data_IF_877372048955
#
_entry.id   IF_877372048955
#
_cell.length_a   1.000
_cell.length_b   1.000
_cell.length_c   1.000
_cell.angle_alpha   90.00
_cell.angle_beta   90.00
_cell.angle_gamma   90.00
#
_symmetry.space_group_name_H-M   'P 1'
#
loop_
_entity.id
_entity.type
_entity.pdbx_description
1 polymer ?
#
# COMPACT_ATOMS: atom_id res chain seq x y z
N UNK A 1 14.74 36.40 -1.30
CA UNK A 1 14.02 35.47 -1.08
C UNK A 1 14.40 34.24 -2.41
N UNK A 2 15.41 33.75 -1.47
CA UNK A 2 15.88 32.65 -1.93
C UNK A 2 14.86 31.47 -2.65
N UNK A 3 14.81 30.95 -4.19
CA UNK A 3 13.66 30.01 -4.79
C UNK A 3 13.89 29.36 -3.97
N UNK A 4 13.02 28.16 -3.87
CA UNK A 4 13.50 26.77 -3.59
C UNK A 4 13.69 26.13 -4.60
N UNK A 5 14.76 25.48 -5.12
CA UNK A 5 14.83 25.00 -6.58
C UNK A 5 13.77 24.28 -7.02
N UNK A 6 13.07 24.16 -7.94
CA UNK A 6 12.22 23.21 -8.19
C UNK A 6 12.97 21.99 -8.56
N UNK A 7 12.65 20.52 -8.28
CA UNK A 7 13.15 19.43 -8.29
C UNK A 7 12.63 19.27 -9.62
N UNK A 8 13.88 19.21 -10.44
CA UNK A 8 14.05 18.86 -12.31
C UNK A 8 13.76 17.04 -12.61
N UNK A 9 13.58 16.09 -11.22
CA UNK A 9 13.31 14.61 -11.86
C UNK A 9 12.16 14.34 -12.18
N UNK A 10 11.98 13.49 -13.15
CA UNK A 10 11.26 12.86 -13.81
C UNK A 10 9.66 12.13 -12.83
N UNK A 11 8.86 12.88 -12.49
CA UNK A 11 7.73 12.00 -11.38
C UNK A 11 7.52 10.50 -12.45
N UNK A 12 7.90 9.79 -11.51
CA UNK A 12 7.45 8.25 -11.90
C UNK A 12 6.02 7.75 -11.87
N UNK A 13 5.02 8.39 -10.71
CA UNK A 13 3.89 8.13 -10.24
C UNK A 13 3.76 9.21 -9.14
N UNK A 14 2.59 9.59 -9.19
CA UNK A 14 1.87 10.27 -7.67
C UNK A 14 0.97 9.84 -7.43
N UNK A 15 0.16 10.01 -6.02
CA UNK A 15 -1.22 9.65 -5.69
C UNK A 15 -1.14 9.11 -4.09
N UNK A 16 -1.37 7.68 -3.83
CA UNK A 16 -2.29 7.50 -2.34
C UNK A 16 -1.54 6.09 -2.42
N UNK A 17 -1.02 5.70 -1.54
CA UNK A 17 -0.71 4.18 -1.06
C UNK A 17 -0.60 3.44 0.32
N UNK A 18 -2.03 3.66 0.71
CA UNK A 18 -2.11 2.90 1.91
C UNK A 18 -2.28 1.35 2.16
N UNK A 19 -1.52 1.34 3.11
CA UNK A 19 -1.13 -0.19 3.39
C UNK A 19 -1.65 -0.93 4.96
N UNK A 20 -1.40 -2.15 4.64
CA UNK A 20 -1.80 -2.90 5.91
C UNK A 20 -0.88 -3.93 6.03
N UNK A 21 -0.16 -4.23 6.91
CA UNK A 21 1.00 -4.83 6.97
C UNK A 21 1.24 -5.89 8.04
N UNK A 22 0.00 -6.96 8.32
CA UNK A 22 -0.63 -7.56 9.62
C UNK A 22 0.27 -8.52 9.64
N UNK A 23 0.19 -8.56 11.62
CA UNK A 23 1.02 -9.93 11.76
C UNK A 23 0.03 -10.74 12.90
N UNK A 24 -0.04 -11.93 13.37
CA UNK A 24 -0.41 -12.68 14.58
C UNK A 24 0.13 -12.17 15.63
N UNK A 25 1.56 -11.73 15.65
CA UNK A 25 2.26 -11.25 17.39
C UNK A 25 3.29 -10.65 16.70
N UNK A 26 4.01 -9.65 17.75
CA UNK A 26 4.66 -8.90 17.62
C UNK A 26 5.89 -8.93 16.53
N UNK A 27 6.84 -9.97 16.76
CA UNK A 27 8.18 -11.15 16.33
C UNK A 27 7.59 -11.87 15.36
N UNK A 28 6.26 -11.98 15.07
CA UNK A 28 5.68 -13.28 13.99
C UNK A 28 5.95 -12.98 12.62
N UNK A 29 5.96 -13.52 11.46
CA UNK A 29 6.03 -12.75 10.36
C UNK A 29 4.54 -11.88 10.19
N UNK A 30 4.49 -11.09 9.05
CA UNK A 30 3.03 -11.45 8.40
C UNK A 30 2.61 -12.08 7.59
N UNK A 31 1.44 -11.81 7.65
CA UNK A 31 0.08 -12.55 7.99
C UNK A 31 -0.61 -12.78 6.73
N UNK A 32 -0.82 -11.06 6.42
CA UNK A 32 -1.69 -10.60 5.46
C UNK A 32 -0.95 -9.22 5.17
N UNK A 33 -0.14 -9.28 3.88
CA UNK A 33 0.16 -7.69 3.37
C UNK A 33 -1.15 -7.35 2.27
N UNK A 34 -1.10 -6.04 2.37
CA UNK A 34 -1.90 -5.32 1.73
C UNK A 34 -1.39 -4.13 1.19
N UNK A 35 -1.44 -3.49 0.15
CA UNK A 35 -1.03 -1.99 -0.80
C UNK A 35 -1.98 -1.34 -1.25
N UNK A 36 -2.95 -0.91 -1.40
CA UNK A 36 -3.47 -0.03 -1.94
C UNK A 36 -2.74 1.10 -2.94
N UNK A 37 -3.18 1.01 -3.89
CA UNK A 37 -2.66 2.47 -4.86
C UNK A 37 -4.06 2.70 -5.29
N UNK A 38 -3.93 4.60 -5.41
CA UNK A 38 -4.92 5.24 -6.32
C UNK A 38 -4.02 6.64 -7.06
N UNK A 39 -3.42 5.72 -7.79
CA UNK A 39 -2.65 6.26 -8.88
C UNK A 39 -3.22 7.56 -9.11
N UNK A 40 -3.03 8.96 -9.76
CA UNK A 40 -3.51 9.97 -10.14
C UNK A 40 -2.40 10.37 -11.89
N UNK A 41 -1.25 9.92 -11.50
CA UNK A 41 -0.29 10.18 -12.49
C UNK A 41 1.30 9.28 -12.68
N UNK A 42 0.69 8.43 -14.14
CA UNK A 42 2.04 7.71 -13.94
C UNK A 42 2.19 7.28 -15.60
N UNK A 43 3.36 6.73 -15.84
CA UNK A 43 3.26 6.50 -17.18
C UNK A 43 2.48 5.31 -18.12
N UNK A 44 2.03 4.79 -17.21
CA UNK A 44 0.91 3.82 -17.29
C UNK A 44 -0.52 4.24 -17.42
N UNK A 45 -0.97 6.06 -16.59
CA UNK A 45 -1.74 6.35 -16.81
C UNK A 45 -2.59 6.14 -15.21
N UNK A 46 -3.40 6.54 -14.99
CA UNK A 46 -4.61 6.69 -13.82
C UNK A 46 -4.89 5.44 -13.47
N UNK A 47 -5.39 5.24 -12.61
CA UNK A 47 -6.12 3.89 -11.88
C UNK A 47 -5.37 3.37 -10.38
N UNK A 48 -6.48 2.67 -9.52
CA UNK A 48 -6.22 2.00 -8.64
C UNK A 48 -5.40 -0.07 -8.98
N UNK A 49 -4.67 0.29 -8.04
CA UNK A 49 -4.49 -1.63 -7.55
C UNK A 49 -4.54 -2.00 -5.92
N UNK A 50 -4.90 -2.97 -5.99
CA UNK A 50 -5.25 -3.71 -4.59
C UNK A 50 -4.34 -4.65 -4.01
N UNK A 51 -3.26 -5.13 -4.02
CA UNK A 51 -2.71 -6.42 -3.85
C UNK A 51 -2.86 -6.39 -2.45
N UNK A 52 -3.81 -7.67 -2.39
CA UNK A 52 -4.18 -8.66 -0.98
C UNK A 52 -3.32 -9.74 -0.81
N UNK A 53 -2.46 -10.16 -0.35
CA UNK A 53 -2.04 -11.37 0.04
C UNK A 53 -2.14 -11.78 1.49
N UNK A 54 -3.38 -12.85 1.58
CA UNK A 54 -3.25 -13.42 2.53
C UNK A 54 -3.04 -15.13 2.82
N UNK A 55 -2.01 -15.07 1.95
CA UNK A 55 -0.71 -16.15 2.14
C UNK A 55 0.46 -15.88 1.60
N UNK A 56 1.26 -14.74 2.04
CA UNK A 56 2.79 -14.27 1.36
C UNK A 56 3.48 -14.84 1.16
N UNK A 57 3.45 -15.43 2.22
CA UNK A 57 4.78 -16.82 2.02
C UNK A 57 4.57 -18.46 1.97
N UNK A 58 3.62 -18.85 2.25
CA UNK A 58 2.86 -20.45 2.36
C UNK A 58 2.97 -20.74 0.53
N UNK A 59 2.18 -21.55 0.10
CA UNK A 59 2.14 -22.40 -0.86
C UNK A 59 1.26 -21.97 -2.00
N UNK A 60 0.67 -20.42 -1.47
CA UNK A 60 -0.47 -19.79 -2.44
C UNK A 60 -1.57 -20.79 -2.89
N UNK A 61 -1.98 -22.15 -2.28
CA UNK A 61 -2.57 -22.66 -2.97
C UNK A 61 -4.60 -22.85 -1.82
N UNK A 62 -4.05 -22.18 -0.69
CA UNK A 62 -5.25 -22.54 -0.09
C UNK A 62 -6.60 -21.33 -0.74
N UNK A 63 -8.19 -21.81 -0.80
CA UNK A 63 -9.06 -20.66 -1.48
C UNK A 63 -9.57 -20.30 -0.63
N UNK A 64 -9.36 -20.45 0.84
CA UNK A 64 -9.83 -19.71 1.90
C UNK A 64 -8.66 -18.53 2.20
N UNK A 65 -7.68 -18.28 1.33
CA UNK A 65 -6.47 -17.33 1.88
C UNK A 65 -5.97 -16.88 0.25
N UNK A 66 -6.98 -16.30 -0.32
CA UNK A 66 -6.22 -15.99 -1.64
C UNK A 66 -4.98 -14.64 -1.81
N UNK A 67 -4.22 -14.26 -2.85
CA UNK A 67 -3.57 -13.39 -3.08
C UNK A 67 -3.70 -12.91 -4.53
N UNK A 68 -4.19 -12.12 -4.40
CA UNK A 68 -4.91 -11.43 -5.48
C UNK A 68 -4.31 -9.75 -5.83
N UNK A 69 -4.09 -9.11 -6.72
CA UNK A 69 -4.56 -8.21 -7.34
C UNK A 69 -5.35 -7.63 -7.75
N UNK A 70 -6.16 -6.68 -7.51
CA UNK A 70 -7.68 -5.85 -7.53
C UNK A 70 -6.87 -4.79 -8.59
N UNK A 71 -7.69 -4.58 -10.12
CA UNK A 71 -7.19 -3.58 -10.89
C UNK A 71 -8.19 -2.85 -11.52
N UNK A 72 -8.05 -2.32 -11.63
CA UNK A 72 -8.60 -1.40 -12.85
C UNK A 72 -8.13 -0.88 -13.97
N UNK A 73 -6.93 -0.80 -13.97
CA UNK A 73 -6.08 -0.74 -14.74
C UNK A 73 -4.63 -1.45 -14.58
N UNK A 74 -4.68 -3.07 -15.69
CA UNK A 74 -3.89 -3.81 -15.20
C UNK A 74 -1.78 -3.26 -15.58
N UNK A 75 -2.02 -2.58 -16.91
CA UNK A 75 -0.74 -2.22 -16.71
C UNK A 75 -0.12 -1.17 -15.78
N UNK A 76 -0.93 -0.68 -15.08
CA UNK A 76 -0.58 0.19 -14.46
C UNK A 76 -0.21 -0.59 -12.93
N UNK A 77 -1.01 -1.70 -12.92
CA UNK A 77 -1.16 -2.88 -11.70
C UNK A 77 0.38 -3.60 -11.65
N UNK A 78 0.55 -3.77 -12.96
CA UNK A 78 1.90 -4.68 -13.39
C UNK A 78 3.31 -3.20 -12.99
N UNK A 79 3.15 -2.31 -13.48
CA UNK A 79 4.34 -1.12 -13.07
C UNK A 79 4.08 -0.81 -11.39
N UNK A 80 3.25 -0.77 -10.85
CA UNK A 80 3.60 -0.52 -9.45
C UNK A 80 4.18 -1.43 -8.70
N UNK A 81 3.34 -2.96 -9.13
CA UNK A 81 3.74 -4.03 -8.58
C UNK A 81 5.41 -4.16 -8.66
N UNK A 82 6.12 -4.50 -9.83
CA UNK A 82 7.75 -4.56 -10.18
C UNK A 82 8.28 -3.36 -10.05
N UNK A 83 8.04 -2.30 -10.37
CA UNK A 83 8.49 -1.06 -9.95
C UNK A 83 9.06 -0.60 -8.44
N UNK A 84 7.35 -0.76 -7.54
CA UNK A 84 7.74 -0.36 -6.05
C UNK A 84 7.90 -1.45 -5.25
N UNK A 85 6.21 -2.24 -5.48
CA UNK A 85 5.82 -2.88 -4.49
C UNK A 85 6.94 -3.88 -4.31
N UNK A 86 7.16 -4.78 -4.62
CA UNK A 86 8.28 -5.87 -4.48
C UNK A 86 9.38 -5.35 -3.99
N UNK A 87 9.71 -3.97 -3.70
CA UNK A 87 11.11 -3.21 -3.16
C UNK A 87 10.45 -3.01 -2.08
N UNK A 88 9.42 -2.95 -1.66
CA UNK A 88 9.22 -2.18 0.08
C UNK A 88 9.44 -3.55 1.16
N UNK A 89 10.33 -3.36 1.91
CA UNK A 89 10.29 -4.06 2.75
C UNK A 89 9.81 -5.18 3.39
N UNK A 90 8.22 -4.88 3.46
CA UNK A 90 7.43 -5.97 3.86
C UNK A 90 6.98 -6.93 2.70
N UNK A 91 7.39 -6.56 1.11
CA UNK A 91 6.76 -6.93 0.43
C UNK A 91 8.62 -7.92 -0.18
N UNK A 92 9.69 -7.61 -0.13
CA UNK A 92 10.70 -7.86 -0.38
C UNK A 92 10.90 -9.42 -0.46
N UNK A 93 11.33 -10.63 -0.85
CA UNK A 93 11.06 -11.35 -1.36
C UNK A 93 9.91 -12.22 -1.33
N UNK A 94 8.63 -11.55 -1.00
CA UNK A 94 7.56 -12.29 -0.98
C UNK A 94 7.40 -12.91 -2.61
N UNK A 95 7.22 -14.34 -2.18
CA UNK A 95 7.05 -14.84 -3.34
C UNK A 95 5.68 -14.70 -4.14
N UNK A 96 4.78 -15.01 -3.24
CA UNK A 96 3.31 -14.62 -4.05
C UNK A 96 2.86 -13.25 -4.64
N UNK A 97 3.63 -12.72 -4.15
CA UNK A 97 3.64 -11.27 -5.03
C UNK A 97 3.10 -11.10 -6.78
N UNK A 98 3.94 -12.40 -6.89
CA UNK A 98 4.84 -12.41 -8.18
C UNK A 98 3.27 -13.19 -8.70
N UNK A 99 3.13 -14.19 -7.98
CA UNK A 99 2.09 -15.40 -8.68
C UNK A 99 0.46 -14.73 -8.10
N UNK A 100 0.41 -13.38 -7.57
CA UNK A 100 -0.95 -12.74 -6.86
C UNK A 100 -1.82 -12.75 -8.11
N UNK A 101 -3.07 -13.44 -8.03
CA UNK A 101 -3.92 -13.19 -8.98
C UNK A 101 -4.38 -11.77 -9.41
N UNK A 102 -4.36 -11.73 -10.73
CA UNK A 102 -4.78 -10.23 -11.35
C UNK A 102 -6.30 -10.38 -11.46
N UNK A 103 -7.65 -9.61 -11.15
CA UNK A 103 -8.86 -9.82 -10.89
C UNK A 103 -9.07 -7.63 -11.37
N UNK A 104 -9.91 -7.81 -12.52
CA UNK A 104 -10.39 -6.56 -12.96
C UNK A 104 -11.78 -6.04 -11.39
N UNK A 105 -11.33 -4.83 -11.38
CA UNK A 105 -12.47 -4.30 -10.12
C UNK A 105 -12.52 -2.89 -10.60
N UNK A 106 -13.96 -2.89 -9.65
CA UNK A 106 -14.53 -1.34 -10.48
C UNK A 106 -15.06 -0.62 -9.16
N UNK A 107 -15.84 0.71 -9.48
CA UNK A 107 -16.46 1.18 -8.50
C UNK A 107 -15.57 1.55 -7.02
N UNK A 108 -14.09 1.90 -7.39
CA UNK A 108 -13.78 2.60 -6.32
C UNK A 108 -13.65 3.62 -5.62
N UNK A 109 -14.37 3.28 -4.64
CA UNK A 109 -14.82 4.73 -3.83
C UNK A 109 -14.41 4.64 -2.34
N UNK A 110 -14.21 6.17 -2.01
CA UNK A 110 -13.57 5.84 -0.14
C UNK A 110 -14.26 6.97 0.23
N UNK A 111 -14.20 7.19 1.89
CA UNK A 111 -14.64 8.30 2.64
C UNK A 111 -14.20 7.75 3.82
N UNK A 112 -14.18 8.97 5.10
CA UNK A 112 -13.74 8.83 6.15
C UNK A 112 -13.15 10.67 6.44
N UNK A 113 -12.89 10.81 7.09
CA UNK A 113 -12.35 12.27 7.60
C UNK A 113 -10.79 12.53 7.26
N UNK A 114 -10.23 11.70 7.52
CA UNK A 114 -8.71 11.09 7.57
C UNK A 114 -8.02 11.70 8.53
N UNK A 115 -8.85 12.00 9.77
CA UNK A 115 -8.53 12.24 11.06
C UNK A 115 -8.66 11.08 11.86
N UNK A 116 -9.83 10.20 11.84
CA UNK A 116 -10.22 9.22 12.51
C UNK A 116 -10.17 7.73 12.42
N UNK A 117 -10.97 7.87 10.77
CA UNK A 117 -10.66 7.19 9.89
C UNK A 117 -10.49 7.28 8.19
N UNK A 118 -10.09 6.51 7.97
CA UNK A 118 -10.17 6.29 6.06
C UNK A 118 -10.86 4.53 5.48
N UNK A 119 -11.77 4.60 4.54
CA UNK A 119 -11.84 3.65 4.14
C UNK A 119 -11.91 3.84 2.88
N UNK A 120 -11.52 2.66 1.58
CA UNK A 120 -11.73 1.72 0.54
C UNK A 120 -12.81 0.96 0.36
N UNK A 121 -13.40 1.07 -0.55
CA UNK A 121 -14.52 0.08 -0.96
C UNK A 121 -14.20 0.25 -2.45
N UNK A 122 -14.26 -1.39 -3.06
CA UNK A 122 -14.14 -1.37 -4.32
C UNK A 122 -15.19 -2.76 -4.72
N UNK A 123 -15.19 -3.10 -5.80
CA UNK A 123 -15.89 -4.46 -6.44
C UNK A 123 -15.16 -4.99 -7.46
N UNK A 124 -15.11 -6.45 -7.30
CA UNK A 124 -14.62 -7.30 -8.89
C UNK A 124 -15.58 -8.37 -8.36
N UNK A 125 -15.26 -9.29 -9.20
CA UNK A 125 -15.56 -10.66 -10.02
C UNK A 125 -15.57 -11.58 -8.25
N UNK A 126 -15.00 -11.31 -7.60
CA UNK A 126 -14.51 -12.07 -6.24
C UNK A 126 -15.78 -11.81 -5.02
N UNK A 127 -16.18 -10.18 -5.71
CA UNK A 127 -17.72 -9.72 -4.75
C UNK A 127 -16.56 -8.55 -4.14
N UNK A 128 -17.22 -8.37 -3.02
CA UNK A 128 -17.14 -6.60 -2.03
C UNK A 128 -15.83 -6.93 -1.14
N UNK A 129 -15.07 -5.62 -1.68
CA UNK A 129 -13.80 -5.32 -0.87
C UNK A 129 -13.91 -3.90 0.12
N UNK A 130 -13.89 -4.28 1.54
CA UNK A 130 -13.67 -3.09 2.45
C UNK A 130 -12.24 -3.20 2.87
N UNK A 131 -11.27 -1.93 3.06
CA UNK A 131 -10.54 -2.13 3.59
C UNK A 131 -10.31 -0.80 4.44
N UNK A 132 -10.35 -0.52 5.82
CA UNK A 132 -10.81 0.40 6.80
C UNK A 132 -9.47 0.24 7.67
N UNK A 133 -8.94 2.02 7.77
CA UNK A 133 -7.84 1.90 8.69
C UNK A 133 -8.66 3.09 9.56
N UNK A 134 -8.49 2.96 10.64
CA UNK A 134 -9.65 3.41 12.28
C UNK A 134 -8.39 3.45 13.17
N UNK A 135 -8.33 4.79 14.21
CA UNK A 135 -7.59 4.91 14.93
C UNK A 135 -6.16 5.79 14.50
N UNK A 136 -6.58 6.98 13.98
CA UNK A 136 -5.60 7.46 12.75
C UNK A 136 -4.81 8.35 13.77
N UNK A 137 -3.28 8.07 13.81
CA UNK A 137 -2.56 9.06 14.07
C UNK A 137 -2.15 10.28 13.94
N UNK A 138 -1.20 11.88 14.31
CA UNK A 138 -1.31 12.08 13.89
C UNK A 138 -0.07 12.85 12.01
N UNK A 139 -0.62 13.15 11.46
CA UNK A 139 -0.21 13.20 10.22
C UNK A 139 1.77 13.60 10.26
N UNK A 140 2.52 13.26 9.36
CA UNK A 140 3.69 13.48 9.50
C UNK A 140 4.68 13.53 8.10
N UNK A 141 5.14 14.13 7.54
CA UNK A 141 5.78 13.98 6.68
C UNK A 141 6.86 13.23 6.26
N UNK A 142 7.17 12.51 5.25
CA UNK A 142 8.07 12.02 5.20
C UNK A 142 8.77 12.16 3.55
N UNK A 143 10.10 12.24 3.41
CA UNK A 143 11.47 12.55 2.54
C UNK A 143 12.09 11.42 2.70
N UNK A 144 12.10 10.82 1.60
CA UNK A 144 13.50 10.14 1.23
C UNK A 144 14.34 10.07 0.15
N UNK A 145 15.29 10.72 0.26
CA UNK A 145 16.48 10.28 -0.41
C UNK A 145 16.84 9.47 -1.77
N UNK A 146 17.18 8.90 -2.43
CA UNK A 146 17.30 7.96 -3.46
C UNK A 146 17.65 7.12 -2.82
N UNK A 147 18.95 7.41 -1.88
CA UNK A 147 19.50 6.07 -1.72
C UNK A 147 18.88 5.62 -0.15
N UNK A 148 17.87 5.99 0.51
CA UNK A 148 17.02 5.60 1.84
C UNK A 148 15.79 5.09 1.00
N UNK A 149 15.62 4.99 -0.33
CA UNK A 149 13.74 4.77 -0.39
C UNK A 149 14.30 3.36 -1.10
N UNK A 150 13.25 2.74 -0.84
CA UNK A 150 12.84 1.26 -1.11
C UNK A 150 13.49 1.29 -2.37
N UNK A 151 13.26 1.56 -3.61
CA UNK A 151 13.99 1.37 -5.04
C UNK A 151 15.03 1.93 -4.69
N UNK A 152 16.04 2.66 -4.42
CA UNK A 152 17.00 2.91 -4.88
C UNK A 152 17.67 3.91 -6.27
N UNK A 153 16.30 4.37 -6.50
CA UNK A 153 16.33 4.95 -7.71
C UNK A 153 15.58 6.30 -7.88
N UNK A 154 14.88 6.75 -6.69
CA UNK A 154 13.97 7.55 -6.46
C UNK A 154 14.11 7.98 -5.42
N UNK A 155 13.55 9.80 -5.60
CA UNK A 155 13.16 10.53 -3.88
C UNK A 155 11.82 9.73 -3.83
N UNK A 156 11.48 10.17 -3.05
CA UNK A 156 9.88 10.07 -2.43
C UNK A 156 9.54 10.81 -1.42
N UNK A 157 8.66 11.39 -1.83
CA UNK A 157 7.29 12.43 -0.35
C UNK A 157 5.84 11.84 -0.65
N UNK A 158 5.74 11.94 1.06
CA UNK A 158 4.08 11.32 1.23
C UNK A 158 4.09 12.25 2.60
N UNK A 159 2.68 12.50 2.67
CA UNK A 159 2.00 12.90 3.84
C UNK A 159 1.77 11.51 4.10
N UNK A 160 2.62 10.86 5.92
CA UNK A 160 2.39 9.91 6.13
C UNK A 160 1.02 9.90 7.61
N UNK A 161 0.11 9.34 8.09
CA UNK A 161 -0.10 8.84 9.21
C UNK A 161 -0.28 7.10 9.58
N UNK A 162 0.07 7.03 11.11
CA UNK A 162 0.42 5.53 11.35
C UNK A 162 -1.21 5.54 11.97
N UNK A 163 -1.36 4.58 11.59
CA UNK A 163 -2.87 3.83 12.34
C UNK A 163 -2.84 2.69 13.27
N UNK A 164 -3.31 2.39 13.65
CA UNK A 164 -3.49 1.64 14.89
C UNK A 164 -4.58 0.43 15.41
N UNK A 165 -5.88 0.94 14.29
CA UNK A 165 -6.51 -0.38 13.99
C UNK A 165 -7.00 -0.38 12.65
N UNK A 166 -7.34 -1.38 12.21
CA UNK A 166 -7.74 -1.82 10.93
C UNK A 166 -8.56 -2.98 10.96
N UNK A 167 -9.62 -2.70 9.74
CA UNK A 167 -11.21 -3.80 9.38
C UNK A 167 -10.70 -3.91 8.00
N UNK A 168 -10.55 -5.26 8.00
CA UNK A 168 -10.39 -5.52 6.42
C UNK A 168 -11.51 -6.72 6.19
N UNK A 169 -12.51 -6.46 5.14
CA UNK A 169 -13.69 -7.81 4.72
C UNK A 169 -13.72 -7.85 3.31
N UNK A 170 -13.87 -9.14 2.71
CA UNK A 170 -13.60 -9.78 1.44
C UNK A 170 -15.09 -11.02 1.61
N UNK A 171 -16.02 -9.91 1.02
CA UNK A 171 -17.35 -10.77 1.01
C UNK A 171 -18.13 -11.05 2.53
N UNK A 172 -18.12 -9.77 3.04
CA UNK A 172 -18.12 -9.92 4.88
C UNK A 172 -17.15 -11.38 5.52
N UNK A 173 -16.01 -11.42 5.12
CA UNK A 173 -15.23 -12.18 5.59
C UNK A 173 -14.11 -11.43 5.95
N UNK A 174 -13.23 -11.42 7.25
CA UNK A 174 -12.11 -10.56 7.83
C UNK A 174 -11.11 -11.47 7.39
N UNK A 175 -9.88 -10.89 7.10
CA UNK A 175 -8.61 -11.11 7.00
C UNK A 175 -7.77 -11.50 8.65
N UNK A 176 -6.74 -12.46 8.77
CA UNK A 176 -5.76 -12.39 9.75
C UNK A 176 -4.97 -11.67 9.76
N UNK A 177 -4.56 -11.23 11.36
CA UNK A 177 -3.49 -10.67 11.74
C UNK A 177 -3.89 -9.14 12.52
N UNK A 178 -2.93 -8.23 12.97
CA UNK A 178 -3.39 -6.96 12.87
C UNK A 178 -2.16 -6.35 13.09
N UNK A 179 -2.47 -4.60 12.83
CA UNK A 179 -0.96 -4.12 13.19
C UNK A 179 0.24 -4.01 14.31
N UNK A 180 1.33 -3.86 14.15
CA UNK A 180 2.12 -3.54 15.42
C UNK A 180 2.70 -2.59 15.20
N UNK A 181 3.54 -1.89 16.36
CA UNK A 181 4.72 -0.79 16.39
C UNK A 181 5.88 -1.24 15.64
N UNK A 182 6.29 -0.04 14.49
CA UNK A 182 7.91 -0.65 13.97
C UNK A 182 9.27 0.37 13.61
N UNK A 183 9.94 0.78 13.53
CA UNK A 183 10.32 1.91 12.81
C UNK A 183 10.54 2.33 11.30
N UNK A 184 9.86 3.17 11.13
CA UNK A 184 9.73 3.68 9.75
C UNK A 184 10.14 5.31 9.83
N UNK A 185 11.18 5.40 8.91
CA UNK A 185 11.60 6.74 8.26
C UNK A 185 12.25 7.36 9.22
N UNK A 186 12.97 6.94 10.44
CA UNK A 186 13.32 7.34 11.38
C UNK A 186 12.45 7.72 12.86
N UNK A 187 11.02 7.39 12.74
CA UNK A 187 10.24 7.27 13.61
C UNK A 187 10.12 6.23 13.85
N UNK A 188 10.63 5.78 15.49
CA UNK A 188 10.29 5.17 16.50
C UNK A 188 8.47 4.93 16.66
N UNK A 189 8.41 3.70 16.83
CA UNK A 189 6.68 3.61 17.13
C UNK A 189 5.87 3.84 15.70
N UNK A 190 6.37 3.94 14.91
CA UNK A 190 5.43 3.74 13.99
C UNK A 190 4.47 2.94 13.63
N UNK A 191 3.35 2.48 13.00
CA UNK A 191 2.44 1.62 12.72
C UNK A 191 3.10 0.91 11.34
N UNK A 192 2.62 -0.52 11.26
CA UNK A 192 2.75 -1.67 10.28
C UNK A 192 1.35 -1.41 9.00
N UNK A 193 0.74 -0.77 9.88
CA UNK A 193 -0.88 -0.12 8.98
C UNK A 193 -0.40 1.27 8.79
N UNK A 194 -1.07 1.67 7.54
CA UNK A 194 -0.70 3.54 7.97
C UNK A 194 -1.47 3.64 6.59
N UNK A 195 -1.69 4.99 6.28
CA UNK A 195 -1.79 5.71 5.07
C UNK A 195 -0.63 6.67 4.72
N UNK A 196 -0.71 6.54 3.14
CA UNK A 196 0.16 7.08 2.71
C UNK A 196 -0.49 8.25 1.59
N UNK A 197 -0.38 9.55 1.76
CA UNK A 197 -1.36 10.32 0.92
C UNK A 197 -0.52 11.27 0.33
N UNK A 198 -0.26 11.95 -1.16
CA UNK A 198 0.22 12.21 -2.03
C UNK A 198 2.00 11.79 -2.21
N UNK A 199 1.43 10.69 -1.94
CA UNK A 199 2.97 9.91 -1.85
C UNK A 199 3.48 10.29 -3.70
N UNK A 200 4.56 10.44 -3.68
CA UNK A 200 5.09 11.05 -5.11
C UNK A 200 6.65 11.07 -4.96
N UNK A 201 6.97 9.88 -6.49
CA UNK A 201 8.37 9.36 -6.66
C UNK A 201 8.50 9.85 -7.88
N UNK A 202 9.31 10.48 -7.45
CA UNK A 202 10.77 11.18 -8.61
C UNK A 202 12.22 10.47 -8.88
N UNK A 203 12.00 10.31 -10.23
CA UNK A 203 13.33 9.28 -10.55
C UNK A 203 14.27 10.36 -10.55
N UNK A 204 15.22 10.53 -9.46
CA UNK A 204 16.94 11.36 -9.31
C UNK A 204 17.93 10.68 -10.43
#
# INVERSE_FOLDING_TARGET
MDRVPINPGKVDWSGENPGMYLKKTADGPFVTLISFFRVVVSPKGRGHAAFILQDPYGEGKDPGKPNLCITDNEPLAEYVRDGFVAKFGAFKGVKNLQGCRVVPGWDFVYAGDGRRSHVEWFRSAIGHISLSWNDLGDPFLVELSKDRSATGQHEMISLFVDVHAVEVSINGKGVDGKPFPREFAGKKNSSTAFLAFSETWVRA
#
